data_IF_651160455487
#
_entry.id   IF_651160455487
#
_cell.length_a   1.000
_cell.length_b   1.000
_cell.length_c   1.000
_cell.angle_alpha   90.00
_cell.angle_beta   90.00
_cell.angle_gamma   90.00
#
_symmetry.space_group_name_H-M   'P 1'
#
loop_
_entity.id
_entity.type
_entity.pdbx_description
1 polymer ?
#
# COMPACT_ATOMS: atom_id res chain seq x y z
N UNK A 1 -42.38 30.21 2.68
CA UNK A 1 -41.53 28.88 3.70
C UNK A 1 -39.94 28.16 2.99
N UNK A 2 -39.00 28.54 3.45
CA UNK A 2 -37.84 27.92 2.49
C UNK A 2 -38.13 25.90 3.04
N UNK A 3 -37.68 25.74 1.59
CA UNK A 3 -37.66 23.71 1.51
C UNK A 3 -36.54 23.64 1.55
N UNK A 4 -35.86 22.92 3.36
CA UNK A 4 -34.88 22.47 3.97
C UNK A 4 -33.75 22.03 2.80
N UNK A 5 -32.33 21.79 2.67
CA UNK A 5 -31.68 21.36 2.03
C UNK A 5 -31.25 19.71 3.08
N UNK A 6 -32.03 19.30 2.74
CA UNK A 6 -31.56 17.73 3.17
C UNK A 6 -30.29 17.28 2.31
N UNK A 7 -28.97 17.49 2.63
CA UNK A 7 -28.09 17.19 1.50
C UNK A 7 -28.23 15.67 2.35
N UNK A 8 -28.21 14.49 1.18
CA UNK A 8 -28.22 13.36 1.44
C UNK A 8 -26.50 13.40 1.86
N UNK A 9 -26.96 12.12 3.23
CA UNK A 9 -25.81 11.62 4.34
C UNK A 9 -25.14 10.99 3.26
N UNK A 10 -23.93 11.11 3.11
CA UNK A 10 -23.29 10.11 1.78
C UNK A 10 -23.08 8.91 2.47
N UNK A 11 -23.55 7.61 1.87
CA UNK A 11 -23.64 6.47 2.35
C UNK A 11 -22.56 6.06 3.22
N UNK A 12 -22.72 5.91 4.35
CA UNK A 12 -21.55 4.88 5.56
C UNK A 12 -21.11 3.86 4.72
N UNK A 13 -19.78 3.40 3.77
CA UNK A 13 -19.67 1.98 3.09
C UNK A 13 -19.45 1.22 3.97
N UNK A 14 -19.65 0.14 3.90
CA UNK A 14 -19.48 -1.17 5.09
C UNK A 14 -18.27 -1.49 5.02
N UNK A 15 -17.37 -1.35 5.84
CA UNK A 15 -15.84 -1.89 6.09
C UNK A 15 -15.60 -3.51 5.24
N UNK A 16 -17.07 -3.91 5.49
CA UNK A 16 -16.86 -5.55 4.69
C UNK A 16 -16.82 -5.62 3.66
N UNK A 17 -17.31 -4.82 3.01
CA UNK A 17 -17.25 -4.12 1.20
C UNK A 17 -16.32 -3.26 0.59
N UNK A 18 -15.84 -2.74 1.68
CA UNK A 18 -14.75 -1.48 1.08
C UNK A 18 -13.55 -2.15 0.55
N UNK A 19 -13.17 -1.68 -0.80
CA UNK A 19 -12.57 -2.21 -1.48
C UNK A 19 -11.08 -1.10 -1.46
N UNK A 20 -9.95 -0.84 -1.16
CA UNK A 20 -8.45 0.37 -1.06
C UNK A 20 -8.40 0.72 -2.88
N UNK A 21 -9.12 1.57 -3.12
CA UNK A 21 -8.57 2.50 -4.38
C UNK A 21 -7.24 1.53 -4.66
N UNK A 22 -7.63 1.35 -6.19
CA UNK A 22 -6.12 0.79 -6.66
C UNK A 22 -5.53 -0.34 -6.21
N UNK A 23 -6.07 -1.74 -5.49
CA UNK A 23 -6.62 -2.48 -5.10
C UNK A 23 -7.69 -3.76 -5.46
N UNK A 24 -7.54 -5.01 -6.14
CA UNK A 24 -8.41 -5.86 -5.63
C UNK A 24 -8.31 -6.32 -4.46
N UNK A 25 -9.33 -7.20 -3.38
CA UNK A 25 -9.40 -7.76 -2.43
C UNK A 25 -10.03 -9.15 -2.76
N UNK A 26 -8.95 -9.75 -3.10
CA UNK A 26 -8.79 -11.45 -2.88
C UNK A 26 -9.92 -11.95 -1.71
N UNK A 27 -9.71 -12.15 -0.34
CA UNK A 27 -10.19 -12.35 0.84
C UNK A 27 -10.02 -11.12 1.85
N UNK A 28 -11.41 -12.21 3.10
CA UNK A 28 -11.25 -10.76 4.11
C UNK A 28 -11.51 -11.90 5.33
N UNK A 29 -10.79 -11.77 6.01
CA UNK A 29 -11.50 -12.61 7.70
C UNK A 29 -11.67 -11.38 8.90
N UNK A 30 -12.38 -12.11 9.57
CA UNK A 30 -12.83 -11.34 10.59
C UNK A 30 -12.13 -12.12 12.02
N UNK A 31 -11.63 -10.63 12.96
CA UNK A 31 -11.26 -11.02 14.40
C UNK A 31 -12.89 -12.18 15.12
N UNK A 32 -11.91 -12.21 16.39
CA UNK A 32 -12.71 -12.89 17.60
C UNK A 32 -13.83 -11.80 17.96
N UNK A 33 -13.69 -10.52 18.00
CA UNK A 33 -14.83 -9.60 18.50
C UNK A 33 -15.91 -9.93 17.87
N UNK A 34 -16.31 -10.80 17.10
CA UNK A 34 -17.82 -10.99 16.32
C UNK A 34 -18.38 -9.81 15.08
N UNK A 35 -19.35 -10.32 14.21
CA UNK A 35 -19.45 -9.89 13.30
C UNK A 35 -19.61 -7.99 13.15
N UNK A 36 -20.08 -7.47 13.73
CA UNK A 36 -19.89 -6.23 13.86
C UNK A 36 -19.08 -5.23 14.67
N UNK A 37 -18.46 -6.17 15.29
CA UNK A 37 -17.38 -5.23 16.46
C UNK A 37 -16.03 -5.65 15.89
N UNK A 38 -15.88 -6.56 15.31
CA UNK A 38 -14.86 -6.96 15.30
C UNK A 38 -13.97 -5.91 13.78
N UNK A 39 -12.73 -6.08 13.84
CA UNK A 39 -11.74 -6.11 13.04
C UNK A 39 -11.44 -6.63 11.86
N UNK A 40 -11.61 -6.25 10.55
CA UNK A 40 -11.78 -6.98 9.24
C UNK A 40 -10.21 -6.87 8.64
N UNK A 41 -9.69 -8.21 8.38
CA UNK A 41 -7.97 -8.10 7.79
C UNK A 41 -8.31 -8.87 6.37
N UNK A 42 -7.67 -7.64 6.04
CA UNK A 42 -8.03 -8.17 4.52
C UNK A 42 -6.81 -8.41 3.94
N UNK A 43 -7.45 -9.40 2.61
CA UNK A 43 -6.09 -10.58 1.78
C UNK A 43 -6.40 -9.16 0.30
N UNK A 44 -5.37 -8.80 -0.10
CA UNK A 44 -5.66 -7.78 -1.90
C UNK A 44 -4.41 -8.38 -2.37
N UNK A 45 -4.14 -7.69 -3.77
CA UNK A 45 -3.18 -7.51 -4.74
C UNK A 45 -3.85 -6.32 -5.52
N UNK A 46 -2.89 -5.90 -5.88
CA UNK A 46 -2.42 -4.41 -6.54
C UNK A 46 -1.51 -4.52 -8.07
N UNK A 47 -1.70 -3.76 -8.87
CA UNK A 47 -0.82 -3.85 -10.04
C UNK A 47 0.55 -3.82 -9.80
N UNK A 48 0.98 -4.92 -10.30
CA UNK A 48 2.67 -5.18 -10.01
C UNK A 48 3.15 -4.93 -11.18
N UNK A 49 4.37 -4.93 -11.09
CA UNK A 49 5.23 -4.83 -12.94
C UNK A 49 5.55 -6.00 -13.50
N UNK A 50 5.72 -6.97 -13.16
CA UNK A 50 5.79 -8.63 -13.65
C UNK A 50 4.94 -9.41 -14.06
N UNK A 51 3.61 -8.95 -14.82
CA UNK A 51 2.79 -9.78 -14.59
C UNK A 51 2.20 -10.89 -13.56
N UNK A 52 3.09 -11.25 -12.87
CA UNK A 52 2.81 -12.10 -11.39
C UNK A 52 1.96 -11.20 -10.21
N UNK A 53 0.85 -11.90 -9.91
CA UNK A 53 0.62 -10.90 -8.37
C UNK A 53 1.08 -11.32 -7.45
N UNK A 54 1.59 -10.18 -6.71
CA UNK A 54 1.58 -10.88 -5.67
C UNK A 54 0.22 -10.18 -3.97
N UNK A 55 0.77 -10.72 -3.18
CA UNK A 55 -0.43 -9.89 -2.11
C UNK A 55 -0.18 -9.33 -1.03
N UNK A 56 -0.95 -9.01 -0.77
CA UNK A 56 -0.71 -8.33 0.77
C UNK A 56 -1.78 -8.23 1.82
N UNK A 57 -1.18 -7.91 3.47
CA UNK A 57 -2.36 -7.93 4.47
C UNK A 57 -2.48 -6.80 4.61
N UNK A 58 -3.58 -6.81 5.15
CA UNK A 58 -4.12 -5.33 6.08
C UNK A 58 -5.08 -5.42 7.23
N UNK A 59 -4.86 -5.34 8.38
CA UNK A 59 -6.39 -5.17 9.31
C UNK A 59 -6.43 -3.69 9.24
N UNK A 60 -7.75 -3.50 9.23
CA UNK A 60 -8.51 -2.10 9.28
C UNK A 60 -8.67 -1.90 10.72
N UNK A 61 -8.90 -2.48 11.66
CA UNK A 61 -9.22 -2.37 12.87
C UNK A 61 -7.58 -1.80 13.82
N UNK A 62 -6.10 -1.90 13.08
CA UNK A 62 -5.17 -1.83 13.68
C UNK A 62 -3.95 -0.93 12.54
N UNK A 63 -2.72 -1.53 13.23
CA UNK A 63 -1.52 -0.89 12.24
C UNK A 63 -0.91 -1.94 11.78
N UNK A 64 -1.36 -3.02 11.43
CA UNK A 64 -1.35 -4.70 10.85
C UNK A 64 -0.58 -4.18 10.04
N UNK A 65 -0.19 -4.13 8.98
CA UNK A 65 0.56 -4.66 7.35
C UNK A 65 1.70 -5.22 6.95
N UNK A 66 1.20 -6.25 5.81
CA UNK A 66 2.17 -7.13 5.36
C UNK A 66 2.41 -7.46 3.99
N UNK A 67 3.01 -7.60 3.45
CA UNK A 67 3.48 -7.58 1.83
C UNK A 67 4.56 -8.66 1.68
N UNK A 68 5.36 -9.20 2.55
CA UNK A 68 6.72 -9.72 1.80
C UNK A 68 7.01 -10.95 3.23
N UNK A 69 7.47 -11.70 3.13
CA UNK A 69 7.98 -12.71 3.88
C UNK A 69 9.12 -12.45 4.15
N UNK A 70 10.25 -12.65 4.76
CA UNK A 70 11.43 -12.52 5.42
C UNK A 70 12.57 -12.66 4.30
N UNK A 71 12.04 -13.10 2.79
CA UNK A 71 13.06 -12.96 1.34
C UNK A 71 12.31 -12.73 0.33
N UNK A 72 10.64 -12.90 0.01
CA UNK A 72 9.98 -12.98 -0.72
C UNK A 72 8.81 -12.10 -0.62
N UNK A 73 7.89 -11.71 -1.76
CA UNK A 73 6.77 -10.80 -2.01
C UNK A 73 5.58 -12.60 -1.87
N UNK A 74 4.65 -11.97 -0.49
CA UNK A 74 3.69 -12.99 -0.41
C UNK A 74 2.99 -13.52 -1.76
N UNK A 75 2.81 -14.82 -2.04
CA UNK A 75 1.39 -15.67 -2.47
C UNK A 75 0.53 -15.73 -1.80
N UNK A 76 -0.25 -15.60 -2.56
CA UNK A 76 -2.12 -15.48 -2.21
C UNK A 76 -2.25 -16.48 -1.10
N UNK A 77 -1.92 -17.56 -0.55
CA UNK A 77 -2.32 -18.35 0.22
C UNK A 77 -1.12 -18.14 1.54
N UNK A 78 0.02 -17.78 1.14
CA UNK A 78 0.65 -17.00 2.25
C UNK A 78 0.30 -15.68 2.97
N UNK A 79 -0.69 -15.62 2.19
CA UNK A 79 -1.75 -13.97 2.57
C UNK A 79 -2.52 -14.28 3.49
N UNK A 80 -3.45 -15.20 2.94
CA UNK A 80 -4.27 -15.82 3.51
C UNK A 80 -4.03 -16.39 5.10
N UNK A 81 -2.72 -17.41 4.68
CA UNK A 81 -2.64 -18.09 6.15
C UNK A 81 -2.27 -16.92 7.10
N UNK A 82 -1.09 -15.71 6.87
CA UNK A 82 -0.96 -14.72 7.58
C UNK A 82 -2.22 -13.49 7.92
N UNK A 83 -3.25 -13.51 7.09
CA UNK A 83 -4.61 -12.80 7.70
C UNK A 83 -5.02 -13.20 8.41
N UNK A 84 -5.59 -14.86 8.21
CA UNK A 84 -6.47 -15.58 9.17
C UNK A 84 -5.85 -16.20 10.19
N UNK A 85 -4.13 -15.98 11.04
CA UNK A 85 -3.36 -16.15 12.11
C UNK A 85 -3.71 -14.92 12.30
N UNK A 86 -3.82 -13.55 12.07
CA UNK A 86 -3.94 -12.59 12.64
C UNK A 86 -5.19 -12.33 13.00
N UNK A 87 -6.24 -12.65 12.45
CA UNK A 87 -7.61 -12.54 12.39
C UNK A 87 -7.71 -13.33 13.68
N UNK A 88 -7.65 -14.31 13.94
CA UNK A 88 -7.97 -14.94 15.22
C UNK A 88 -7.26 -14.43 16.17
N UNK A 89 -5.92 -13.62 16.41
CA UNK A 89 -4.88 -13.26 17.40
C UNK A 89 -5.51 -11.99 18.03
N UNK A 90 -6.07 -11.22 16.64
CA UNK A 90 -6.41 -10.12 16.78
C UNK A 90 -7.43 -9.58 17.66
N UNK A 91 -7.04 -8.30 18.65
CA UNK A 91 -8.30 -8.08 19.31
C UNK A 91 -8.80 -6.64 19.02
N UNK A 92 -8.67 -6.03 18.12
CA UNK A 92 -9.13 -4.53 17.84
C UNK A 92 -10.04 -4.12 17.14
N UNK A 93 -10.57 -3.39 17.93
CA UNK A 93 -12.57 -3.09 17.13
C UNK A 93 -12.35 -2.93 15.74
N UNK A 94 -13.32 -2.73 15.06
CA UNK A 94 -13.61 -2.48 13.37
C UNK A 94 -13.56 -0.57 13.64
N UNK A 95 -12.47 -0.33 13.45
CA UNK A 95 -12.50 1.27 13.27
C UNK A 95 -12.82 2.31 11.89
N UNK A 96 -13.52 1.44 11.11
CA UNK A 96 -14.41 1.65 9.38
C UNK A 96 -13.05 1.82 8.78
N UNK A 97 -13.63 2.42 7.43
CA UNK A 97 -12.82 2.70 6.75
C UNK A 97 -11.80 3.81 6.92
N UNK A 98 -10.74 3.17 6.25
CA UNK A 98 -9.46 4.80 7.00
C UNK A 98 -9.84 5.55 5.80
N UNK A 99 -9.65 6.85 6.69
CA UNK A 99 -9.82 8.12 5.78
C UNK A 99 -8.81 8.07 4.71
N UNK A 100 -9.23 8.81 3.42
CA UNK A 100 -8.65 8.63 1.95
C UNK A 100 -7.38 9.67 2.19
N UNK A 101 -6.38 9.88 1.86
CA UNK A 101 -5.66 11.05 2.03
C UNK A 101 -5.48 11.84 0.51
N UNK A 102 -5.32 13.24 1.16
CA UNK A 102 -5.17 13.89 -0.26
C UNK A 102 -4.10 13.60 -1.11
N UNK A 103 -4.02 14.53 -1.97
CA UNK A 103 -2.73 13.80 -3.16
C UNK A 103 -1.28 14.41 -2.16
N UNK A 104 -1.16 15.05 -1.47
CA UNK A 104 -0.07 15.39 -0.62
C UNK A 104 0.41 14.23 0.52
N UNK A 105 -0.73 13.92 1.06
CA UNK A 105 -0.06 12.64 2.43
C UNK A 105 0.19 11.32 1.07
N UNK A 106 -0.65 11.64 0.16
CA UNK A 106 -0.33 10.14 -0.82
C UNK A 106 0.67 9.94 -1.06
N UNK A 107 1.28 11.50 -1.48
CA UNK A 107 2.61 11.61 -2.24
C UNK A 107 3.96 11.02 -0.83
N UNK A 108 3.86 11.51 0.41
CA UNK A 108 4.16 11.60 1.44
C UNK A 108 4.59 10.01 1.72
N UNK A 109 3.46 9.16 1.54
CA UNK A 109 3.34 7.49 1.48
C UNK A 109 4.47 7.28 0.93
N UNK A 110 4.48 7.53 -0.63
CA UNK A 110 5.53 6.96 -1.37
C UNK A 110 6.64 7.40 -1.11
N UNK A 111 6.92 8.55 -0.52
CA UNK A 111 8.53 8.76 -0.54
C UNK A 111 8.80 8.29 0.92
N UNK A 112 7.66 7.96 1.71
CA UNK A 112 8.20 7.32 3.09
C UNK A 112 8.80 5.88 2.75
N UNK A 113 7.88 5.20 1.88
CA UNK A 113 8.01 3.78 1.29
C UNK A 113 9.83 3.55 0.53
N UNK A 114 9.62 4.67 -0.21
CA UNK A 114 11.13 5.06 -1.06
C UNK A 114 11.64 5.06 -0.14
N UNK A 115 12.09 5.73 1.28
CA UNK A 115 13.01 6.23 1.95
C UNK A 115 13.21 5.16 2.62
N UNK A 116 12.28 3.65 3.45
CA UNK A 116 12.24 3.00 3.92
C UNK A 116 13.75 1.83 2.77
N UNK A 117 13.50 1.84 1.76
CA UNK A 117 14.10 1.59 0.50
C UNK A 117 15.86 1.65 0.80
N UNK A 118 15.90 2.97 1.20
CA UNK A 118 17.38 3.62 0.91
C UNK A 118 18.19 2.90 1.66
N UNK A 119 18.95 2.04 1.52
CA UNK A 119 19.64 1.06 2.52
C UNK A 119 21.24 1.79 2.63
N UNK A 120 21.51 1.47 4.07
CA UNK A 120 22.70 2.02 4.47
C UNK A 120 23.65 1.19 4.56
N UNK A 121 25.27 1.97 4.30
CA UNK A 121 25.83 0.91 4.31
C UNK A 121 26.57 -0.51 2.51
N UNK A 122 25.24 -0.30 2.15
CA UNK A 122 25.63 -0.82 0.67
C UNK A 122 25.62 -0.01 -0.39
N UNK A 123 26.92 -0.29 -1.16
CA UNK A 123 26.95 0.63 -2.53
C UNK A 123 26.23 0.63 -3.46
N UNK A 124 24.95 -0.42 -3.50
CA UNK A 124 23.53 -0.82 -3.86
C UNK A 124 22.55 -0.31 -3.84
N UNK A 125 22.15 0.24 -5.45
CA UNK A 125 21.03 0.82 -5.37
C UNK A 125 20.03 -0.15 -5.26
N UNK A 126 18.48 0.46 -5.21
CA UNK A 126 17.57 -0.66 -4.91
C UNK A 126 16.79 -0.31 -6.06
N UNK A 127 16.27 -1.07 -7.33
CA UNK A 127 15.39 -0.71 -8.22
C UNK A 127 13.94 -1.00 -7.72
N UNK A 128 13.23 -0.20 -7.94
CA UNK A 128 11.75 -0.06 -7.54
C UNK A 128 11.20 -0.84 -7.86
N UNK A 129 10.10 -1.24 -7.41
CA UNK A 129 9.07 -2.06 -7.95
C UNK A 129 7.41 -1.36 -7.28
N UNK A 130 6.62 -1.18 -8.48
CA UNK A 130 5.05 -1.57 -7.68
C UNK A 130 4.95 -1.91 -6.66
N UNK A 131 5.45 -3.53 -6.52
CA UNK A 131 5.25 -4.77 -5.45
C UNK A 131 5.73 -3.87 -4.12
N UNK A 132 6.78 -2.64 -4.07
CA UNK A 132 7.34 -2.30 -2.52
C UNK A 132 6.20 -1.57 -2.42
N UNK A 133 5.27 -1.11 -2.91
CA UNK A 133 3.91 -0.62 -2.12
C UNK A 133 3.13 -1.19 -1.26
N UNK A 134 2.61 -2.27 -1.87
CA UNK A 134 1.82 -3.38 -1.54
C UNK A 134 1.17 -3.31 -0.53
N UNK A 135 2.42 -3.50 0.85
CA UNK A 135 2.14 -3.22 1.93
C UNK A 135 1.21 -1.93 2.52
N UNK A 136 1.27 -0.88 1.69
CA UNK A 136 1.10 1.01 1.57
C UNK A 136 -0.28 1.01 1.12
N UNK A 137 -1.05 0.23 0.28
CA UNK A 137 -1.63 0.71 -0.35
C UNK A 137 -3.00 0.60 -0.24
N UNK A 138 -3.41 -0.16 1.31
CA UNK A 138 -4.64 0.55 2.17
C UNK A 138 -4.79 2.09 2.84
N UNK A 139 -3.80 1.75 2.98
CA UNK A 139 -3.17 3.77 3.73
C UNK A 139 -3.69 4.62 2.37
N UNK A 140 -2.44 4.22 1.37
CA UNK A 140 -2.30 4.82 0.01
C UNK A 140 -3.49 5.66 -0.61
N UNK A 141 -4.81 4.29 -0.83
CA UNK A 141 -5.82 4.84 -1.72
C UNK A 141 -5.93 5.45 -3.42
N UNK A 142 -4.44 4.58 -4.05
CA UNK A 142 -4.70 5.49 -5.05
C UNK A 142 -3.87 4.22 -5.99
N UNK A 143 -4.34 4.50 -7.36
CA UNK A 143 -3.61 3.25 -8.66
C UNK A 143 -2.44 3.60 -8.48
N UNK A 144 -1.77 2.96 -9.37
CA UNK A 144 -0.55 2.79 -9.47
C UNK A 144 0.27 4.04 -10.21
N UNK A 145 -1.16 4.45 -11.32
CA UNK A 145 -0.39 5.33 -11.63
C UNK A 145 -0.01 6.45 -10.87
N UNK A 146 -0.67 6.90 -9.81
CA UNK A 146 -0.40 8.11 -8.96
C UNK A 146 1.12 7.64 -8.44
N UNK A 147 1.45 6.45 -8.20
CA UNK A 147 3.23 6.29 -7.95
C UNK A 147 3.92 6.42 -8.74
N UNK A 148 3.65 6.49 -10.00
CA UNK A 148 4.78 6.22 -11.06
C UNK A 148 4.97 7.59 -11.41
N UNK A 149 3.76 8.75 -10.99
CA UNK A 149 3.75 10.31 -11.61
C UNK A 149 4.52 10.95 -10.39
N UNK A 150 4.01 10.65 -8.94
CA UNK A 150 5.12 11.12 -8.02
C UNK A 150 6.17 10.61 -7.76
N UNK A 151 6.76 9.04 -8.14
CA UNK A 151 8.11 8.65 -8.67
C UNK A 151 8.94 9.89 -9.77
N UNK A 152 8.14 9.84 -10.87
CA UNK A 152 8.65 10.90 -11.85
C UNK A 152 8.75 12.42 -11.34
N UNK A 153 7.58 12.54 -10.42
CA UNK A 153 8.06 13.98 -9.53
C UNK A 153 9.49 14.16 -8.47
N UNK A 154 9.42 13.02 -7.76
CA UNK A 154 10.72 12.69 -7.05
C UNK A 154 11.64 12.86 -7.50
N UNK A 155 11.92 11.87 -9.06
CA UNK A 155 13.26 12.34 -9.51
C UNK A 155 13.70 13.11 -10.18
N UNK A 156 13.10 14.10 -10.52
CA UNK A 156 13.30 15.93 -11.18
C UNK A 156 13.43 16.32 -10.00
N UNK A 157 12.92 16.45 -8.83
CA UNK A 157 13.11 17.18 -7.96
C UNK A 157 14.34 16.80 -7.27
N UNK A 158 14.37 15.51 -6.66
CA UNK A 158 15.31 14.66 -6.06
C UNK A 158 16.37 13.92 -6.51
N UNK A 159 17.33 14.13 -7.72
CA UNK A 159 17.80 13.20 -8.23
C UNK A 159 19.40 12.00 -7.91
N UNK A 160 19.51 12.67 -7.01
CA UNK A 160 20.27 12.45 -5.81
C UNK A 160 19.86 10.96 -4.83
N UNK A 161 18.20 11.28 -4.92
CA UNK A 161 17.62 10.27 -3.80
C UNK A 161 17.48 9.27 -4.77
N UNK A 162 16.34 9.72 -5.70
CA UNK A 162 15.73 8.81 -6.80
C UNK A 162 16.12 8.76 -8.87
N UNK A 163 16.51 8.08 -9.08
CA UNK A 163 17.14 7.92 -10.26
C UNK A 163 15.99 7.43 -11.66
N UNK A 164 15.67 8.08 -12.32
CA UNK A 164 15.32 7.35 -13.54
C UNK A 164 16.50 6.87 -14.39
N UNK A 165 15.81 5.85 -15.11
CA UNK A 165 16.52 5.11 -16.01
C UNK A 165 15.41 4.27 -17.09
N UNK A 166 15.94 4.65 -18.46
CA UNK A 166 15.11 3.73 -19.25
C UNK A 166 15.51 2.33 -19.25
N UNK A 167 14.45 1.45 -19.31
CA UNK A 167 13.80 0.12 -19.13
C UNK A 167 14.62 -0.49 -20.82
N UNK A 168 15.27 -1.77 -20.19
CA UNK A 168 15.99 -2.38 -21.09
C UNK A 168 15.45 -2.51 -22.61
N UNK A 169 13.68 -2.83 -22.47
CA UNK A 169 13.19 -2.60 -23.91
C UNK A 169 12.87 -1.85 -24.40
N UNK A 170 13.54 -0.55 -24.31
CA UNK A 170 12.84 0.59 -24.66
C UNK A 170 12.24 1.43 -24.64
N UNK A 171 11.00 0.41 -23.72
CA UNK A 171 9.89 0.70 -23.85
C UNK A 171 9.45 0.92 -22.17
N UNK A 172 9.62 2.01 -21.45
CA UNK A 172 9.48 2.07 -19.93
C UNK A 172 10.65 2.94 -19.12
N UNK A 173 10.11 3.83 -17.92
CA UNK A 173 11.32 3.69 -16.84
C UNK A 173 11.28 3.12 -16.04
N UNK A 174 12.03 2.98 -15.74
CA UNK A 174 12.39 1.89 -14.44
C UNK A 174 13.18 3.40 -13.19
N UNK A 175 12.69 3.14 -11.94
CA UNK A 175 13.55 4.04 -10.67
C UNK A 175 14.74 3.51 -10.44
N UNK A 176 15.51 4.05 -9.33
CA UNK A 176 16.64 2.99 -8.27
C UNK A 176 16.48 4.20 -7.54
N UNK A 177 16.48 3.56 -6.31
CA UNK A 177 16.66 4.62 -4.64
C UNK A 177 18.50 4.95 -4.67
N UNK A 178 18.69 5.55 -4.87
CA UNK A 178 20.09 6.17 -4.36
C UNK A 178 20.81 5.06 -2.78
N UNK A 179 21.67 4.05 -2.71
CA UNK A 179 22.41 4.44 -1.04
C UNK A 179 22.60 5.86 -0.58
N UNK A 180 22.87 5.49 0.82
CA UNK A 180 23.39 6.81 1.46
C UNK A 180 23.87 7.21 1.70
N UNK A 181 25.18 8.30 1.11
CA UNK A 181 26.26 8.77 1.11
C UNK A 181 26.62 8.16 1.89
N UNK A 182 28.45 7.98 2.11
CA UNK A 182 29.10 6.96 3.35
C UNK A 182 29.21 7.73 4.26
N UNK A 183 29.03 7.88 6.02
CA UNK A 183 29.38 8.83 6.42
C UNK A 183 31.08 9.23 6.24
N UNK A 184 31.28 10.44 6.24
CA UNK A 184 33.16 10.50 6.23
C UNK A 184 33.34 10.37 7.78
#
# INVERSE_FOLDING_TARGET
MPSGLFARRPEVQDPALWTPPGTTVAQRYRNTLGAQEGAVVLVYTADGDRGTAYFAVACLGCTYRDGANHNSWLSESDAADLANTHAANCRAMNRGIPAAPDDTEAAKIVRSRLWSLHKYGTRNAHYVSLSDFHADRVDLQRPADFIKHTMLQLAQSEPAFLTPEPYSSDTGTRFRVQPHPPRN
#
